data_IF_435438469136
#
_entry.id   IF_435438469136
#
_cell.length_a   1.000
_cell.length_b   1.000
_cell.length_c   1.000
_cell.angle_alpha   90.00
_cell.angle_beta   90.00
_cell.angle_gamma   90.00
#
_symmetry.space_group_name_H-M   'P 1'
#
loop_
_entity.id
_entity.type
_entity.pdbx_description
1 polymer ?
#
# COMPACT_ATOMS: atom_id res chain seq x y z
N UNK A 1 -20.21 5.72 50.93
CA UNK A 1 -20.70 5.95 49.66
C UNK A 1 -20.34 6.74 48.75
N UNK A 2 -18.37 5.75 49.08
CA UNK A 2 -17.11 6.00 48.39
C UNK A 2 -16.68 5.22 47.70
N UNK A 3 -17.19 4.20 47.44
CA UNK A 3 -17.00 3.16 46.54
C UNK A 3 -17.71 3.38 45.13
N UNK A 4 -18.88 3.78 45.21
CA UNK A 4 -19.64 4.20 43.66
C UNK A 4 -19.05 5.18 42.71
N UNK A 5 -18.22 6.24 43.26
CA UNK A 5 -17.89 7.01 42.98
C UNK A 5 -16.21 6.71 42.53
N UNK A 6 -15.44 5.47 42.81
CA UNK A 6 -14.68 5.51 42.50
C UNK A 6 -14.49 4.38 41.67
N UNK A 7 -15.76 3.67 41.78
CA UNK A 7 -15.88 2.82 40.51
C UNK A 7 -16.15 3.48 39.52
N UNK A 8 -17.19 4.67 39.64
CA UNK A 8 -17.26 5.36 38.28
C UNK A 8 -15.71 6.30 37.76
N UNK A 9 -15.04 6.60 38.68
CA UNK A 9 -13.83 6.84 38.38
C UNK A 9 -12.76 5.89 37.16
N UNK A 10 -12.97 4.64 38.14
CA UNK A 10 -12.15 3.96 37.26
C UNK A 10 -12.58 3.38 36.11
N UNK A 11 -14.14 2.93 35.69
CA UNK A 11 -14.66 3.05 34.75
C UNK A 11 -14.48 4.19 33.71
N UNK A 12 -14.28 5.34 33.80
CA UNK A 12 -13.99 6.53 33.28
C UNK A 12 -12.58 6.30 32.94
N UNK A 13 -11.63 6.02 33.28
CA UNK A 13 -10.29 5.76 33.32
C UNK A 13 -10.11 4.89 31.96
N UNK A 14 -11.05 3.73 32.50
CA UNK A 14 -10.71 2.39 31.72
C UNK A 14 -11.37 2.93 29.98
N UNK A 15 -12.52 3.57 30.26
CA UNK A 15 -12.80 4.63 28.50
C UNK A 15 -11.99 5.20 28.22
N UNK A 16 -11.36 5.90 28.67
CA UNK A 16 -10.25 7.04 28.39
C UNK A 16 -8.79 6.14 27.67
N UNK A 17 -8.63 4.99 28.60
CA UNK A 17 -7.03 4.15 28.05
C UNK A 17 -7.82 3.47 26.91
N UNK A 18 -8.86 2.41 26.58
CA UNK A 18 -9.28 2.36 25.21
C UNK A 18 -9.44 3.25 24.45
N UNK A 19 -9.84 4.53 24.65
CA UNK A 19 -10.02 5.04 23.05
C UNK A 19 -8.49 5.36 22.84
N UNK A 20 -7.39 6.26 24.08
CA UNK A 20 -6.06 5.98 23.79
C UNK A 20 -5.19 5.09 22.63
N UNK A 21 -6.02 3.62 23.45
CA UNK A 21 -5.79 2.29 22.62
C UNK A 21 -5.57 2.15 21.32
N UNK A 22 -7.08 2.39 20.90
CA UNK A 22 -7.52 2.42 20.02
C UNK A 22 -6.97 3.32 18.95
N UNK A 23 -6.46 4.74 19.31
CA UNK A 23 -5.71 5.40 18.47
C UNK A 23 -4.42 4.92 18.16
N UNK A 24 -3.82 4.50 19.29
CA UNK A 24 -2.55 3.92 19.09
C UNK A 24 -2.29 3.07 18.12
N UNK A 25 -3.24 1.84 18.18
CA UNK A 25 -3.37 1.06 16.86
C UNK A 25 -3.58 1.38 15.70
N UNK A 26 -4.87 2.43 15.28
CA UNK A 26 -4.83 2.79 14.08
C UNK A 26 -3.60 3.68 13.58
N UNK A 27 -2.61 4.24 14.68
CA UNK A 27 -1.54 5.27 13.96
C UNK A 27 -0.21 4.16 13.88
N UNK A 28 -0.44 3.34 14.34
CA UNK A 28 0.74 2.31 14.40
C UNK A 28 0.10 0.84 13.94
N UNK A 29 -0.24 0.98 12.83
CA UNK A 29 -0.71 -0.92 12.44
C UNK A 29 0.85 -2.08 12.40
N UNK A 30 0.28 -3.04 13.37
CA UNK A 30 1.78 -3.75 13.35
C UNK A 30 1.94 -4.89 11.92
N UNK A 31 2.82 -5.15 11.43
CA UNK A 31 2.94 -6.17 10.03
C UNK A 31 2.43 -6.91 10.78
N UNK A 32 0.94 -7.40 10.12
CA UNK A 32 0.37 -8.90 9.80
C UNK A 32 1.24 -9.78 9.18
N UNK A 33 1.87 -10.55 9.54
CA UNK A 33 2.46 -11.77 9.13
C UNK A 33 1.76 -12.77 8.77
N UNK A 34 0.84 -12.24 7.54
CA UNK A 34 -0.06 -13.40 6.84
C UNK A 34 0.62 -14.13 6.85
N UNK A 35 0.65 -15.64 7.57
CA UNK A 35 1.07 -17.27 7.67
C UNK A 35 0.13 -17.41 6.74
N UNK A 36 0.49 -17.52 4.98
CA UNK A 36 -0.28 -18.50 4.34
C UNK A 36 0.06 -19.97 4.45
N UNK A 37 -0.97 -20.41 5.19
CA UNK A 37 -0.97 -21.92 5.03
C UNK A 37 -1.05 -22.43 3.62
N UNK A 38 0.07 -22.78 2.96
CA UNK A 38 0.23 -23.33 1.90
C UNK A 38 -0.38 -24.78 1.92
N UNK A 39 -1.89 -24.92 1.38
CA UNK A 39 -2.04 -25.69 1.01
C UNK A 39 -1.97 -25.97 -0.66
N UNK A 40 -1.54 -27.13 -0.69
CA UNK A 40 -0.59 -27.68 -1.86
C UNK A 40 -2.07 -28.72 -2.17
N UNK A 41 -2.75 -28.25 -2.62
CA UNK A 41 -3.92 -28.88 -3.87
C UNK A 41 -3.45 -28.78 -5.17
N UNK A 42 -2.54 -29.76 -5.91
CA UNK A 42 -2.40 -30.61 -7.12
C UNK A 42 -3.74 -30.36 -7.56
N UNK A 43 -4.13 -29.88 -8.43
CA UNK A 43 -5.33 -29.97 -9.40
C UNK A 43 -4.61 -29.89 -10.94
N UNK A 44 -4.14 -30.36 -11.30
CA UNK A 44 -3.82 -29.96 -12.59
C UNK A 44 -5.60 -29.53 -13.70
N UNK A 45 -5.74 -28.71 -14.12
CA UNK A 45 -6.25 -28.06 -14.94
C UNK A 45 -6.99 -27.23 -14.95
N UNK A 46 -6.45 -26.03 -16.31
CA UNK A 46 -7.03 -24.58 -17.48
C UNK A 46 -7.75 -24.13 -16.57
N UNK A 47 -7.14 -23.07 -15.99
CA UNK A 47 -7.17 -21.72 -15.44
C UNK A 47 -6.25 -20.64 -15.06
N UNK A 48 -5.53 -20.95 -16.01
CA UNK A 48 -4.08 -19.98 -15.52
C UNK A 48 -3.97 -19.12 -16.64
N UNK A 49 -5.40 -18.18 -17.41
CA UNK A 49 -5.15 -17.30 -18.48
C UNK A 49 -6.07 -16.39 -18.16
N UNK A 50 -6.08 -15.44 -16.67
CA UNK A 50 -7.26 -14.51 -16.62
C UNK A 50 -6.56 -13.48 -15.66
N UNK A 51 -5.56 -13.93 -15.19
CA UNK A 51 -4.59 -13.14 -14.02
C UNK A 51 -4.13 -12.02 -14.17
N UNK A 52 -4.21 -10.65 -13.75
CA UNK A 52 -3.13 -10.10 -13.83
C UNK A 52 -1.69 -10.09 -13.41
N UNK A 53 -0.85 -10.10 -14.43
CA UNK A 53 1.08 -10.32 -13.47
C UNK A 53 1.30 -9.66 -12.36
N UNK A 54 1.45 -10.54 -11.39
CA UNK A 54 2.05 -9.93 -10.47
C UNK A 54 3.21 -8.26 -10.91
N UNK A 55 3.34 -7.61 -10.01
CA UNK A 55 4.65 -6.76 -10.33
C UNK A 55 5.94 -7.52 -10.18
N UNK A 56 6.99 -7.87 -10.66
CA UNK A 56 7.94 -8.54 -10.95
C UNK A 56 9.26 -7.91 -10.96
N UNK A 57 10.36 -8.14 -10.11
CA UNK A 57 11.77 -7.42 -10.03
C UNK A 57 11.81 -6.95 -11.70
N UNK A 58 11.78 -5.67 -11.77
CA UNK A 58 12.43 -6.26 -13.65
C UNK A 58 13.59 -4.41 -13.10
N UNK A 59 14.21 -4.29 -14.19
CA UNK A 59 14.87 -3.08 -14.59
C UNK A 59 14.36 -1.75 -14.67
N UNK A 60 14.52 -0.63 -13.57
CA UNK A 60 13.64 0.33 -13.59
C UNK A 60 14.02 1.42 -14.55
N UNK A 61 13.62 2.45 -15.26
CA UNK A 61 13.39 3.47 -16.02
C UNK A 61 13.04 4.80 -15.52
N UNK A 62 13.85 5.78 -15.55
CA UNK A 62 13.34 7.00 -15.37
C UNK A 62 12.45 8.18 -16.83
N UNK A 63 11.40 8.47 -16.84
CA UNK A 63 10.76 9.14 -18.11
C UNK A 63 10.51 10.94 -17.56
N UNK A 64 11.37 12.22 -17.76
CA UNK A 64 11.00 13.02 -17.25
C UNK A 64 10.48 14.12 -18.38
N UNK A 65 9.49 14.45 -18.03
CA UNK A 65 8.54 15.69 -18.76
C UNK A 65 9.01 17.20 -17.89
N UNK A 66 8.27 17.66 -18.86
CA UNK A 66 7.93 19.43 -17.74
C UNK A 66 7.26 19.37 -16.89
N UNK A 67 6.01 18.22 -16.71
CA UNK A 67 4.50 18.08 -15.79
C UNK A 67 5.30 16.64 -14.50
N UNK A 68 5.72 15.93 -15.61
CA UNK A 68 5.80 14.34 -14.71
C UNK A 68 7.01 13.55 -14.58
N UNK A 69 7.56 13.36 -13.51
CA UNK A 69 8.98 12.12 -13.28
C UNK A 69 8.42 10.96 -12.81
N UNK A 70 8.54 10.18 -13.80
CA UNK A 70 8.12 8.80 -13.82
C UNK A 70 9.21 7.32 -13.24
N UNK A 71 9.05 6.67 -12.89
CA UNK A 71 9.70 5.63 -12.73
C UNK A 71 8.76 4.17 -13.23
N UNK A 72 9.51 3.70 -14.18
CA UNK A 72 8.82 2.86 -15.01
C UNK A 72 9.31 1.38 -14.40
N UNK A 73 9.01 0.50 -14.69
CA UNK A 73 9.04 -1.47 -14.09
C UNK A 73 9.59 -1.64 -15.92
N UNK A 74 10.27 -2.02 -16.33
CA UNK A 74 10.87 -2.65 -17.89
C UNK A 74 10.31 -4.15 -17.99
N UNK A 75 9.91 -4.72 -16.51
CA UNK A 75 8.89 -5.64 -16.67
C UNK A 75 7.72 -5.24 -16.81
N UNK A 76 6.58 -5.83 -16.76
CA UNK A 76 5.42 -5.46 -17.22
C UNK A 76 5.20 -3.80 -17.58
N UNK A 77 6.22 -3.26 -17.79
CA UNK A 77 5.47 -1.61 -17.86
C UNK A 77 4.85 -0.88 -16.86
N UNK A 78 4.74 -1.32 -15.64
CA UNK A 78 4.21 -1.20 -14.51
C UNK A 78 4.96 0.57 -14.13
N UNK A 79 3.94 1.56 -14.07
CA UNK A 79 4.28 2.91 -13.23
C UNK A 79 4.79 2.97 -11.76
N UNK A 80 5.44 2.65 -11.29
CA UNK A 80 5.44 2.45 -9.99
C UNK A 80 5.60 3.62 -8.78
N UNK A 81 6.55 5.00 -9.63
CA UNK A 81 5.71 5.79 -9.22
C UNK A 81 6.04 7.01 -10.01
N UNK A 82 5.28 8.37 -10.22
CA UNK A 82 5.19 9.75 -10.44
C UNK A 82 5.07 10.45 -9.60
N UNK A 83 6.17 11.72 -9.76
CA UNK A 83 6.38 13.04 -9.21
C UNK A 83 5.96 13.67 -10.07
N UNK A 84 5.10 14.81 -9.74
CA UNK A 84 4.26 15.97 -10.51
C UNK A 84 4.90 17.11 -9.87
N UNK A 85 6.09 17.70 -10.78
CA UNK A 85 7.27 18.23 -10.59
C UNK A 85 6.73 20.06 -10.61
N UNK A 86 5.50 20.30 -11.30
CA UNK A 86 4.81 21.38 -11.06
C UNK A 86 4.01 21.32 -9.68
N UNK A 87 3.51 20.38 -9.54
CA UNK A 87 2.77 20.91 -7.78
C UNK A 87 3.50 20.82 -6.73
N UNK A 88 3.68 21.72 -5.69
CA UNK A 88 4.61 21.36 -4.61
C UNK A 88 3.79 20.42 -3.66
N UNK A 89 4.37 19.44 -3.08
CA UNK A 89 3.49 18.21 -2.14
C UNK A 89 3.24 19.43 -1.04
N UNK A 90 2.94 20.07 -0.54
CA UNK A 90 2.69 20.94 0.74
C UNK A 90 2.48 22.49 0.63
N UNK A 91 2.20 23.46 0.97
CA UNK A 91 1.96 24.81 0.84
C UNK A 91 3.38 25.07 1.11
N UNK A 92 4.08 25.90 0.32
CA UNK A 92 5.72 26.59 0.69
C UNK A 92 6.91 25.52 0.24
N UNK A 93 6.26 24.72 0.10
CA UNK A 93 7.60 23.20 -0.35
C UNK A 93 8.16 23.67 -2.11
N UNK A 94 9.12 23.16 -1.90
CA UNK A 94 10.40 23.10 -3.21
C UNK A 94 10.17 21.67 -3.37
N UNK A 95 9.71 20.55 -2.51
CA UNK A 95 9.46 19.14 -3.30
C UNK A 95 8.44 18.88 -3.69
N UNK A 96 8.49 18.54 -5.39
CA UNK A 96 6.76 18.09 -6.49
C UNK A 96 6.25 17.28 -5.19
N UNK A 97 5.07 16.95 -5.83
CA UNK A 97 4.03 16.21 -4.68
C UNK A 97 4.26 14.96 -5.77
N UNK A 98 4.46 13.93 -5.09
CA UNK A 98 4.40 12.53 -4.92
C UNK A 98 2.66 11.81 -5.21
N UNK A 99 2.39 11.43 -6.92
CA UNK A 99 1.09 11.05 -6.73
C UNK A 99 1.35 9.36 -7.04
N UNK A 100 2.15 8.47 -7.50
CA UNK A 100 2.17 7.23 -7.25
C UNK A 100 3.55 7.02 -6.89
N UNK A 101 3.35 6.31 -5.57
CA UNK A 101 4.42 5.67 -4.44
C UNK A 101 4.22 4.27 -4.51
N UNK A 102 5.55 3.57 -4.52
CA UNK A 102 5.65 2.05 -4.10
C UNK A 102 6.90 1.88 -2.87
N UNK A 103 6.74 2.28 -1.38
CA UNK A 103 7.06 2.08 -0.10
C UNK A 103 6.74 0.40 0.34
N UNK A 104 7.43 0.50 1.42
CA UNK A 104 6.74 -0.97 2.02
C UNK A 104 5.49 -0.71 2.64
N UNK A 105 5.49 0.79 2.78
CA UNK A 105 4.03 1.09 3.53
C UNK A 105 3.12 1.55 3.15
N UNK A 106 2.84 2.10 1.75
CA UNK A 106 2.41 2.39 0.53
C UNK A 106 2.49 2.25 -0.72
N UNK A 107 1.39 1.51 -0.80
CA UNK A 107 1.64 0.97 -2.45
C UNK A 107 0.79 1.82 -3.45
N UNK A 108 1.01 2.42 -4.28
CA UNK A 108 -0.15 3.29 -5.07
C UNK A 108 0.67 3.34 -6.37
N UNK A 109 0.14 2.20 -7.27
CA UNK A 109 0.64 2.05 -9.29
C UNK A 109 0.12 2.04 -10.05
N UNK A 110 0.46 2.45 -10.98
CA UNK A 110 -0.27 2.43 -12.39
C UNK A 110 0.41 1.15 -12.98
N UNK A 111 -0.44 -0.49 -12.74
CA UNK A 111 -0.27 -1.45 -13.88
C UNK A 111 -0.86 -1.28 -15.47
N UNK A 112 0.30 -1.92 -16.38
CA UNK A 112 -0.90 -2.36 -17.42
C UNK A 112 -0.07 -3.19 -17.81
N UNK A 113 -0.59 -4.14 -19.35
CA UNK A 113 -0.11 -5.42 -19.44
C UNK A 113 -0.82 -6.09 -20.56
N UNK A 114 -0.66 -7.28 -21.48
CA UNK A 114 -1.53 -7.77 -22.57
C UNK A 114 -1.65 -9.48 -20.90
N UNK A 115 -2.79 -9.59 -21.09
CA UNK A 115 -3.35 -10.86 -20.49
C UNK A 115 -4.31 -11.96 -21.78
N UNK A 116 -4.33 -12.72 -21.02
CA UNK A 116 -4.84 -13.75 -21.87
C UNK A 116 -3.85 -14.95 -22.32
N UNK A 117 -4.49 -15.71 -23.26
CA UNK A 117 -3.51 -17.14 -23.66
C UNK A 117 -2.07 -16.95 -24.46
N UNK A 118 -2.05 -15.96 -25.22
CA UNK A 118 -0.71 -15.52 -25.90
C UNK A 118 -0.40 -13.89 -25.33
N UNK A 119 -0.40 -13.75 -23.95
CA UNK A 119 -0.27 -12.28 -23.50
C UNK A 119 1.36 -13.08 -22.69
N UNK A 120 2.37 -11.96 -23.13
CA UNK A 120 4.28 -12.10 -21.77
C UNK A 120 3.60 -11.94 -20.59
N UNK A 121 3.03 -12.73 -20.35
CA UNK A 121 2.75 -12.41 -18.24
C UNK A 121 4.02 -12.82 -17.99
#
# INVERSE_FOLDING_TARGET
MDSQRNLLVIALLFVSFMIWQAWEQDKNPQPQTQQTTQTTTTAAGSAADQGVPASGQGKMITVKTDVLDLTINTRGGDVEQALLPAYPKELGSNEPFQLLETTPQFIYQAQSGLTGRDGPG
#
